data_IF_716659927538
#
_entry.id   IF_716659927538
#
_cell.length_a   1.000
_cell.length_b   1.000
_cell.length_c   1.000
_cell.angle_alpha   90.00
_cell.angle_beta   90.00
_cell.angle_gamma   90.00
#
_symmetry.space_group_name_H-M   'P 1'
#
loop_
_entity.id
_entity.type
_entity.pdbx_description
1 polymer ?
#
# COMPACT_ATOMS: atom_id res chain seq x y z
N UNK A 1 -1.02 -7.79 12.48
CA UNK A 1 -2.39 -7.56 12.24
C UNK A 1 -2.71 -8.22 11.04
N UNK A 2 -3.89 -8.23 10.33
CA UNK A 2 -4.64 -9.17 8.95
C UNK A 2 -5.11 -7.77 8.12
N UNK A 3 -4.90 -8.05 6.71
CA UNK A 3 -5.74 -7.25 5.86
C UNK A 3 -7.24 -7.33 5.86
N UNK A 4 -8.14 -6.21 5.70
CA UNK A 4 -10.11 -6.68 5.39
C UNK A 4 -9.98 -8.02 4.68
N UNK A 5 -9.64 -8.30 3.35
CA UNK A 5 -9.18 -9.12 2.37
C UNK A 5 -9.42 -10.51 3.16
N UNK A 6 -8.35 -10.69 3.93
CA UNK A 6 -8.12 -11.16 4.87
C UNK A 6 -9.26 -12.07 5.75
N UNK A 7 -9.18 -10.94 6.62
CA UNK A 7 -10.30 -11.04 7.61
C UNK A 7 -11.39 -11.52 7.05
N UNK A 8 -12.17 -10.92 5.93
CA UNK A 8 -12.97 -11.42 5.80
C UNK A 8 -13.27 -12.84 5.18
N UNK A 9 -12.44 -13.57 4.47
CA UNK A 9 -12.21 -14.89 4.32
C UNK A 9 -12.28 -15.87 6.01
N UNK A 10 -12.04 -15.30 6.90
CA UNK A 10 -11.97 -16.19 8.08
C UNK A 10 -13.45 -15.83 8.61
N UNK A 11 -14.06 -14.47 8.61
CA UNK A 11 -15.44 -14.63 8.73
C UNK A 11 -16.87 -15.45 8.02
N UNK A 12 -16.00 -15.36 6.59
CA UNK A 12 -16.49 -16.53 5.45
C UNK A 12 -16.78 -17.71 6.05
N UNK A 13 -15.58 -18.68 7.03
CA UNK A 13 -15.67 -19.90 7.45
C UNK A 13 -15.76 -19.84 8.78
N UNK A 14 -17.39 -18.68 9.25
CA UNK A 14 -17.73 -18.87 10.52
C UNK A 14 -17.11 -18.31 11.81
N UNK A 15 -15.82 -18.46 12.07
CA UNK A 15 -15.33 -17.48 12.64
C UNK A 15 -15.63 -16.04 12.75
N UNK A 16 -15.21 -15.76 14.46
CA UNK A 16 -15.41 -14.16 14.94
C UNK A 16 -14.28 -13.35 14.96
N UNK A 17 -14.13 -12.42 14.99
CA UNK A 17 -12.78 -11.58 15.37
C UNK A 17 -13.03 -10.39 15.83
N UNK A 18 -12.45 -10.41 16.79
CA UNK A 18 -12.27 -9.39 18.15
C UNK A 18 -10.74 -8.69 17.90
N UNK A 19 -11.51 -7.32 17.87
CA UNK A 19 -10.08 -6.34 17.50
C UNK A 19 -9.27 -6.27 19.21
N UNK A 20 -7.97 -5.31 19.30
CA UNK A 20 -7.49 -5.15 20.64
C UNK A 20 -8.18 -4.34 21.19
N UNK A 21 -9.02 -3.44 20.43
CA UNK A 21 -9.79 -2.46 20.86
C UNK A 21 -10.57 -2.52 21.67
N UNK A 22 -11.08 -3.58 20.99
CA UNK A 22 -12.52 -4.41 22.10
C UNK A 22 -12.56 -5.20 23.00
N UNK A 23 -11.28 -5.43 23.34
CA UNK A 23 -10.76 -5.90 23.92
C UNK A 23 -10.12 -5.71 25.18
N UNK A 24 -9.50 -4.10 25.04
CA UNK A 24 -9.52 -3.27 25.92
C UNK A 24 -10.66 -2.50 26.51
N UNK A 25 -11.26 -1.97 25.31
CA UNK A 25 -13.19 -1.49 25.80
C UNK A 25 -13.37 -2.30 27.23
N UNK A 26 -13.62 -3.72 26.97
CA UNK A 26 -13.96 -4.44 28.10
C UNK A 26 -13.18 -4.64 29.33
N UNK A 27 -11.48 -4.63 28.94
CA UNK A 27 -10.80 -4.45 30.21
C UNK A 27 -10.99 -3.90 31.15
N UNK A 28 -10.97 -2.61 30.50
CA UNK A 28 -11.15 -1.36 31.23
C UNK A 28 -12.13 -0.85 31.61
N UNK A 29 -13.32 -1.58 31.19
CA UNK A 29 -14.92 -1.06 32.08
C UNK A 29 -14.71 -1.31 33.56
N UNK A 30 -13.98 -2.04 34.46
CA UNK A 30 -13.87 -1.97 35.81
C UNK A 30 -12.37 -2.30 36.28
N UNK A 31 -12.03 -1.50 36.94
CA UNK A 31 -11.04 -1.53 38.04
C UNK A 31 -10.87 -3.45 38.62
N UNK A 32 -9.72 -3.82 38.32
CA UNK A 32 -9.38 -5.09 38.90
C UNK A 32 -8.22 -5.29 39.90
N UNK A 33 -8.41 -5.68 40.90
CA UNK A 33 -7.07 -5.94 41.71
C UNK A 33 -6.72 -7.19 41.82
N UNK A 34 -5.96 -7.44 40.28
CA UNK A 34 -5.09 -8.46 40.00
C UNK A 34 -4.29 -8.51 38.79
N UNK A 35 -2.65 -8.65 39.56
CA UNK A 35 -1.29 -8.23 39.38
C UNK A 35 -1.14 -8.75 37.94
N UNK A 36 -1.29 -10.07 37.76
CA UNK A 36 -1.05 -10.71 36.35
C UNK A 36 -2.30 -10.27 35.13
N UNK A 37 -3.58 -9.55 35.12
CA UNK A 37 -3.75 -8.97 34.62
C UNK A 37 -4.16 -7.61 34.37
N UNK A 38 -3.82 -6.97 35.03
CA UNK A 38 -3.36 -5.71 34.58
C UNK A 38 -1.55 -5.61 34.41
N UNK A 39 -1.14 -6.23 34.39
CA UNK A 39 0.26 -6.19 33.78
C UNK A 39 0.29 -6.73 31.94
N UNK A 40 -0.64 -7.67 31.93
CA UNK A 40 -1.33 -8.14 30.70
C UNK A 40 -1.94 -6.54 30.20
N UNK A 41 -2.99 -5.73 30.72
CA UNK A 41 -3.03 -4.57 30.34
C UNK A 41 -2.47 -3.63 29.95
N UNK A 42 -1.31 -3.87 30.50
CA UNK A 42 -0.66 -2.07 30.42
C UNK A 42 0.45 -2.86 29.34
N UNK A 43 0.71 -4.16 29.12
CA UNK A 43 1.10 -4.64 27.92
C UNK A 43 0.38 -4.43 26.74
N UNK A 44 -0.88 -4.58 26.91
CA UNK A 44 -1.98 -4.22 25.38
C UNK A 44 -2.13 -2.85 24.89
N UNK A 45 -2.20 -1.79 26.55
CA UNK A 45 -1.91 -0.22 26.08
C UNK A 45 -0.45 -0.26 25.55
N UNK A 46 0.33 -0.73 25.86
CA UNK A 46 1.77 -0.64 25.52
C UNK A 46 1.81 -0.61 24.04
N UNK A 47 1.38 -1.77 23.78
CA UNK A 47 1.20 -2.06 22.22
C UNK A 47 0.30 -0.67 21.51
N UNK A 48 -1.08 -0.68 22.20
CA UNK A 48 -1.84 0.87 21.61
C UNK A 48 -1.09 1.31 21.30
N UNK A 49 -0.47 1.84 22.07
CA UNK A 49 0.18 3.46 22.05
C UNK A 49 1.99 3.18 21.47
N UNK A 50 2.52 2.21 20.80
CA UNK A 50 3.33 2.20 19.95
C UNK A 50 2.27 1.77 18.53
N UNK A 51 1.17 1.62 19.08
CA UNK A 51 -0.02 1.71 17.25
C UNK A 51 -0.03 2.87 17.17
N UNK A 52 -0.09 3.99 17.80
CA UNK A 52 -0.29 4.94 17.16
C UNK A 52 1.14 5.85 16.87
N UNK A 53 2.09 5.07 16.92
CA UNK A 53 3.38 5.84 16.57
C UNK A 53 3.45 6.19 15.18
N UNK A 54 2.52 4.89 14.24
CA UNK A 54 2.33 5.60 12.73
C UNK A 54 2.31 6.68 11.86
N UNK A 55 1.69 7.00 12.56
CA UNK A 55 2.12 8.96 12.58
C UNK A 55 2.98 9.85 11.66
N UNK A 56 4.19 9.13 12.66
CA UNK A 56 5.86 9.16 12.43
C UNK A 56 5.90 8.71 10.85
N UNK A 57 6.58 9.38 10.14
CA UNK A 57 7.14 8.83 8.86
C UNK A 57 8.24 7.85 9.10
N UNK A 58 9.37 8.42 9.97
CA UNK A 58 10.37 7.22 10.24
C UNK A 58 10.05 5.65 10.78
N UNK A 59 8.97 6.30 11.40
CA UNK A 59 8.57 4.66 12.48
C UNK A 59 7.85 3.87 11.12
N UNK A 60 7.07 4.26 10.00
CA UNK A 60 6.39 3.64 9.36
C UNK A 60 7.17 2.43 8.27
N UNK A 61 8.82 3.53 8.36
CA UNK A 61 9.92 2.85 7.05
C UNK A 61 10.91 1.87 8.17
N UNK A 62 10.52 1.72 9.72
CA UNK A 62 11.71 1.45 10.40
C UNK A 62 11.01 0.57 11.47
N UNK A 63 9.88 0.52 11.76
CA UNK A 63 8.82 -0.31 12.41
C UNK A 63 7.49 -1.34 12.18
N UNK A 64 8.42 -2.69 11.73
CA UNK A 64 6.91 -3.75 10.73
C UNK A 64 5.33 -3.16 11.34
N UNK A 65 5.38 -2.88 12.77
CA UNK A 65 3.97 -2.70 13.01
C UNK A 65 3.59 -1.62 12.70
N UNK A 66 4.12 -0.09 12.85
CA UNK A 66 3.93 1.19 11.88
C UNK A 66 3.81 1.19 10.62
N UNK A 67 4.36 -0.07 10.08
CA UNK A 67 4.09 -0.34 8.51
C UNK A 67 2.92 -0.86 8.67
N UNK A 68 2.40 -2.05 8.74
CA UNK A 68 1.04 -2.37 8.91
C UNK A 68 -0.28 -1.72 9.02
N UNK A 69 0.29 -1.21 10.40
CA UNK A 69 -0.78 0.01 10.64
C UNK A 69 -1.07 1.44 9.81
N UNK A 70 -0.28 1.75 9.25
CA UNK A 70 -0.44 2.26 8.04
C UNK A 70 -1.65 1.75 6.90
N UNK A 71 -1.05 0.64 6.62
CA UNK A 71 -1.62 0.19 5.61
C UNK A 71 -2.75 -0.03 5.82
N UNK A 72 -3.25 -0.58 7.47
CA UNK A 72 -4.74 -0.96 7.88
C UNK A 72 -4.95 1.09 7.59
N UNK A 73 -4.48 1.75 7.98
CA UNK A 73 -5.34 2.79 7.75
C UNK A 73 -5.55 3.28 6.36
N UNK A 74 -4.64 3.43 5.40
CA UNK A 74 -5.08 3.44 3.91
C UNK A 74 -6.00 2.76 3.10
N UNK A 75 -5.92 1.54 3.72
CA UNK A 75 -7.41 0.44 3.39
C UNK A 75 -8.52 0.86 4.18
N UNK A 76 -8.73 1.63 4.90
CA UNK A 76 -10.19 2.48 6.07
C UNK A 76 -10.54 3.73 4.86
N UNK A 77 -9.46 4.30 3.90
CA UNK A 77 -9.28 5.34 2.80
C UNK A 77 -9.62 5.14 1.47
N UNK A 78 -9.09 3.82 1.05
CA UNK A 78 -9.54 3.08 -0.29
C UNK A 78 -10.93 2.51 -0.08
N UNK A 79 -11.53 3.18 -1.54
CA UNK A 79 -13.18 2.61 -1.47
C UNK A 79 -12.84 1.33 -2.11
N UNK A 80 -12.02 1.09 -2.91
CA UNK A 80 -11.97 0.00 -3.86
C UNK A 80 -11.09 -1.01 -3.22
N UNK A 81 -11.14 -2.46 -3.78
CA UNK A 81 -10.34 -3.70 -3.36
C UNK A 81 -9.15 -3.15 -2.96
N UNK A 82 -8.45 -3.99 -1.88
CA UNK A 82 -7.24 -3.14 -1.90
C UNK A 82 -6.61 -4.79 -0.60
N UNK A 83 -5.63 -5.07 -1.01
CA UNK A 83 -4.87 -6.19 0.14
C UNK A 83 -3.35 -5.76 0.35
N UNK A 84 -3.16 -6.28 1.94
CA UNK A 84 -1.81 -5.99 1.87
C UNK A 84 -1.20 -7.29 2.98
N UNK A 85 -0.11 -7.55 2.52
CA UNK A 85 0.59 -8.69 3.27
C UNK A 85 2.08 -8.71 3.38
N UNK A 86 2.93 -9.24 3.84
CA UNK A 86 4.28 -9.13 4.23
C UNK A 86 4.61 -9.91 2.83
N UNK A 87 5.88 -9.90 1.97
CA UNK A 87 6.38 -10.72 1.16
C UNK A 87 7.71 -11.36 1.32
N UNK A 88 8.15 -12.52 1.64
CA UNK A 88 9.37 -12.56 1.89
C UNK A 88 9.98 -13.18 0.65
N UNK A 89 11.07 -12.65 0.74
CA UNK A 89 12.59 -12.59 -0.47
C UNK A 89 13.58 -12.68 0.42
N UNK A 90 15.14 -13.60 -0.32
CA UNK A 90 16.20 -13.52 -0.06
C UNK A 90 16.59 -12.48 1.15
N UNK A 91 16.62 -11.17 0.61
CA UNK A 91 16.60 -9.92 1.69
C UNK A 91 16.36 -9.55 2.62
N UNK A 92 14.91 -10.47 3.22
CA UNK A 92 14.26 -10.35 4.55
C UNK A 92 12.73 -9.79 4.26
N UNK A 93 12.62 -9.52 2.56
CA UNK A 93 11.05 -8.90 2.26
C UNK A 93 10.61 -8.05 2.35
N UNK A 94 9.12 -7.38 2.31
CA UNK A 94 8.55 -6.39 2.18
C UNK A 94 7.40 -6.43 2.19
N UNK A 95 7.08 -4.99 2.95
CA UNK A 95 5.21 -5.31 3.17
C UNK A 95 4.78 -4.87 1.99
N UNK A 96 4.19 -5.38 1.70
CA UNK A 96 3.16 -4.80 -0.35
C UNK A 96 2.20 -4.48 0.15
N UNK A 97 1.32 -3.55 -0.30
CA UNK A 97 -0.09 -3.06 -0.69
C UNK A 97 -0.54 -3.12 -1.90
N UNK A 98 -1.35 -3.34 -2.47
CA UNK A 98 -1.73 -3.73 -3.71
C UNK A 98 -2.90 -3.34 -3.91
N UNK A 99 -3.18 -2.09 -4.48
CA UNK A 99 -5.01 -1.82 -5.47
C UNK A 99 -5.02 -1.31 -6.79
N UNK A 100 -5.81 -0.70 -6.90
CA UNK A 100 -6.80 -0.37 -8.05
C UNK A 100 -5.42 -0.95 -9.29
N UNK A 101 -6.60 -1.97 -10.14
CA UNK A 101 -6.14 -2.50 -11.66
C UNK A 101 -7.36 -1.46 -12.54
N UNK A 102 -6.31 -1.73 -13.61
CA UNK A 102 -6.74 -1.21 -14.95
C UNK A 102 -5.84 -2.12 -15.92
N UNK A 103 -6.81 -2.18 -17.45
CA UNK A 103 -5.86 -3.03 -17.85
C UNK A 103 -6.16 -2.28 -19.37
N UNK A 104 -4.91 -2.58 -20.26
CA UNK A 104 -4.92 -2.64 -21.90
C UNK A 104 -4.47 -4.20 -22.15
N UNK A 105 -4.61 -3.93 -23.83
CA UNK A 105 -4.67 -5.39 -24.67
C UNK A 105 -3.43 -6.40 -24.20
N UNK A 106 -2.63 -5.55 -23.75
CA UNK A 106 -1.47 -6.21 -23.24
C UNK A 106 -0.68 -6.53 -22.12
N UNK A 107 -1.46 -6.04 -21.01
CA UNK A 107 -1.08 -6.35 -19.80
C UNK A 107 -1.75 -5.59 -19.10
N UNK A 108 -1.71 -6.08 -17.70
CA UNK A 108 -2.45 -5.33 -16.39
C UNK A 108 -1.75 -4.46 -15.71
N UNK A 109 -2.27 -3.09 -15.19
CA UNK A 109 -1.57 -2.37 -14.74
C UNK A 109 -2.26 -1.96 -13.56
N UNK A 110 -1.61 -2.07 -11.88
CA UNK A 110 -1.76 -1.33 -10.66
C UNK A 110 -0.89 -0.98 -10.05
N UNK A 111 -1.46 -0.48 -8.79
CA UNK A 111 -0.61 0.17 -8.05
C UNK A 111 -0.27 -0.67 -6.96
N UNK A 112 1.34 -0.88 -6.74
CA UNK A 112 1.42 -0.87 -5.44
C UNK A 112 2.22 -0.13 -4.56
N UNK A 113 2.13 0.11 -3.05
CA UNK A 113 3.48 0.35 -1.80
C UNK A 113 4.26 -0.82 -1.54
N UNK A 114 5.53 -0.85 -1.73
CA UNK A 114 6.40 -1.49 -1.28
C UNK A 114 7.48 -0.78 -0.34
N UNK A 115 7.16 -1.15 1.27
CA UNK A 115 7.56 -1.03 2.46
C UNK A 115 8.80 -2.06 2.70
N UNK A 116 9.90 -1.47 2.69
CA UNK A 116 11.32 -2.23 2.74
C UNK A 116 12.27 -1.90 3.76
N UNK A 117 12.43 -2.28 5.29
CA UNK A 117 13.60 -1.12 6.05
C UNK A 117 14.93 -0.86 5.12
N UNK A 118 15.21 -2.11 4.23
CA UNK A 118 16.91 -1.86 3.55
C UNK A 118 16.52 -0.90 2.51
N UNK A 119 15.24 -0.61 1.62
CA UNK A 119 15.09 -0.29 0.14
C UNK A 119 14.51 0.94 0.78
N UNK A 120 13.84 1.33 1.65
CA UNK A 120 12.82 2.49 2.13
C UNK A 120 11.19 2.22 1.45
N UNK A 121 10.56 2.83 1.76
CA UNK A 121 8.87 2.83 0.84
C UNK A 121 9.03 3.54 -0.30
N UNK A 122 8.61 3.01 -1.21
CA UNK A 122 8.19 3.14 -2.57
C UNK A 122 6.64 3.27 -2.55
N UNK A 123 6.12 4.14 -3.80
CA UNK A 123 5.34 4.45 -4.27
C UNK A 123 5.41 3.68 -5.71
N UNK A 124 4.61 2.62 -6.26
CA UNK A 124 5.05 1.89 -7.68
C UNK A 124 3.84 1.93 -8.33
N UNK A 125 3.79 2.15 -9.63
CA UNK A 125 3.33 1.27 -10.92
C UNK A 125 3.83 -0.20 -11.14
N UNK A 126 3.19 -1.19 -11.37
CA UNK A 126 3.32 -3.11 -12.11
C UNK A 126 2.49 -2.97 -13.03
N UNK A 127 2.99 -3.67 -13.68
CA UNK A 127 2.67 -4.82 -14.61
C UNK A 127 1.94 -5.96 -14.43
N UNK A 128 1.29 -6.97 -14.98
CA UNK A 128 1.25 -8.23 -14.88
C UNK A 128 0.10 -8.64 -15.76
N UNK A 129 0.27 -10.09 -16.23
CA UNK A 129 -0.78 -10.66 -17.29
C UNK A 129 -0.16 -10.20 -18.48
N UNK A 130 1.03 -10.24 -18.55
CA UNK A 130 1.43 -9.71 -19.92
C UNK A 130 2.90 -10.60 -20.31
N UNK A 131 3.63 -11.02 -21.51
CA UNK A 131 4.47 -11.15 -21.99
C UNK A 131 5.65 -10.19 -21.54
N UNK A 132 6.46 -10.80 -20.70
CA UNK A 132 7.30 -10.33 -20.26
C UNK A 132 8.31 -9.48 -21.15
N UNK A 133 8.70 -8.28 -21.34
CA UNK A 133 9.68 -7.52 -22.29
C UNK A 133 9.74 -6.06 -21.85
N UNK A 134 11.40 -5.50 -21.32
CA UNK A 134 11.69 -4.90 -21.29
C UNK A 134 11.40 -3.74 -22.12
N UNK A 135 11.33 -3.91 -23.81
CA UNK A 135 11.00 -3.18 -24.52
C UNK A 135 9.13 -2.50 -24.35
N UNK A 136 8.34 -3.27 -24.19
CA UNK A 136 7.07 -3.03 -23.78
C UNK A 136 7.06 -2.14 -22.76
N UNK A 137 7.97 -2.42 -21.62
CA UNK A 137 8.15 -1.12 -20.06
C UNK A 137 8.47 -0.34 -20.50
N UNK A 138 9.41 -0.02 -21.55
CA UNK A 138 9.96 1.78 -22.07
C UNK A 138 8.75 1.87 -22.60
N UNK A 139 8.06 1.11 -23.33
CA UNK A 139 7.01 2.12 -24.33
C UNK A 139 5.70 2.57 -23.32
N UNK A 140 5.51 1.53 -22.67
CA UNK A 140 4.54 2.03 -21.77
C UNK A 140 4.98 3.39 -20.73
N UNK A 141 6.08 3.17 -20.03
CA UNK A 141 6.22 4.39 -19.36
C UNK A 141 6.27 5.59 -19.90
N UNK A 142 6.87 5.54 -21.61
CA UNK A 142 7.10 6.73 -22.28
C UNK A 142 5.39 7.11 -22.54
N UNK A 143 4.65 6.23 -22.86
CA UNK A 143 3.13 6.42 -23.19
C UNK A 143 2.70 7.29 -21.83
N UNK A 144 2.86 6.85 -20.67
CA UNK A 144 1.52 7.16 -19.47
C UNK A 144 2.74 8.20 -18.63
N UNK A 145 3.40 8.66 -18.98
CA UNK A 145 4.22 10.30 -18.70
C UNK A 145 3.64 10.95 -18.85
N UNK A 146 3.50 11.27 -19.86
CA UNK A 146 2.29 12.74 -20.42
C UNK A 146 1.43 12.64 -19.00
N UNK A 147 0.25 11.44 -18.94
CA UNK A 147 -0.79 11.33 -18.24
C UNK A 147 -0.62 12.08 -16.69
N UNK A 148 0.73 11.55 -16.07
CA UNK A 148 1.21 11.75 -15.02
C UNK A 148 1.72 13.12 -14.96
N UNK A 149 2.36 13.75 -15.52
CA UNK A 149 2.79 15.13 -15.62
C UNK A 149 1.35 15.98 -15.71
N UNK A 150 0.66 15.68 -16.54
CA UNK A 150 -0.73 16.51 -16.57
C UNK A 150 -1.86 16.26 -15.24
N UNK A 151 -1.72 15.06 -14.56
CA UNK A 151 -2.38 15.36 -13.72
C UNK A 151 -1.25 15.49 -11.90
N UNK A 152 -0.26 15.83 -12.74
CA UNK A 152 0.87 17.00 -11.32
C UNK A 152 1.16 15.46 -10.64
N UNK A 153 2.05 14.48 -11.19
CA UNK A 153 2.96 13.34 -10.94
C UNK A 153 4.12 13.48 -11.87
N UNK A 154 5.16 13.15 -10.96
CA UNK A 154 6.40 12.88 -11.67
C UNK A 154 6.68 11.54 -11.54
N UNK A 155 7.06 10.55 -12.75
CA UNK A 155 6.92 9.41 -12.58
C UNK A 155 8.20 8.44 -13.24
N UNK A 156 9.44 8.11 -12.66
CA UNK A 156 10.41 7.52 -13.61
C UNK A 156 10.37 6.26 -14.00
N UNK A 157 11.74 5.33 -14.23
CA UNK A 157 11.87 4.24 -14.68
C UNK A 157 12.70 3.80 -13.17
N UNK A 158 12.18 2.40 -12.57
CA UNK A 158 12.91 2.30 -11.72
C UNK A 158 14.89 2.33 -12.23
N UNK A 159 15.37 1.94 -11.38
CA UNK A 159 17.12 1.29 -11.48
C UNK A 159 17.34 0.34 -12.73
N UNK A 160 16.61 -0.61 -12.89
CA UNK A 160 16.55 -1.51 -13.47
C UNK A 160 15.19 -1.87 -13.78
N UNK A 161 14.99 -2.69 -15.34
CA UNK A 161 13.88 -3.16 -15.46
C UNK A 161 14.05 -4.70 -15.58
N UNK A 162 13.33 -5.54 -14.93
CA UNK A 162 13.61 -7.02 -14.79
C UNK A 162 11.98 -7.68 -15.16
N UNK A 163 12.03 -8.06 -16.61
CA UNK A 163 10.90 -8.58 -17.22
C UNK A 163 10.68 -9.85 -16.18
N UNK A 164 9.24 -10.31 -15.33
CA UNK A 164 9.10 -11.48 -15.15
C UNK A 164 7.39 -11.37 -14.91
N UNK A 165 6.79 -12.60 -14.12
CA UNK A 165 5.49 -12.29 -13.72
C UNK A 165 4.38 -11.08 -13.79
N UNK A 166 5.32 -10.66 -12.65
CA UNK A 166 5.36 -9.42 -12.61
C UNK A 166 6.24 -8.32 -12.62
N UNK A 167 6.36 -7.28 -13.09
CA UNK A 167 7.13 -6.12 -13.05
C UNK A 167 7.04 -4.68 -12.95
N UNK A 168 8.48 -3.75 -12.25
CA UNK A 168 8.15 -2.27 -12.04
C UNK A 168 7.80 -2.06 -13.03
N UNK A 169 7.20 -1.17 -13.04
CA UNK A 169 6.32 -0.27 -14.44
C UNK A 169 7.57 1.34 -14.07
N UNK A 170 6.80 1.75 -13.51
CA UNK A 170 7.29 3.12 -12.88
C UNK A 170 7.25 3.34 -11.48
N UNK A 171 8.32 4.36 -11.12
CA UNK A 171 7.95 4.60 -9.59
C UNK A 171 7.95 6.27 -9.45
N UNK A 172 6.91 6.51 -8.54
CA UNK A 172 6.34 8.03 -8.27
C UNK A 172 6.95 8.76 -7.41
N UNK A 173 7.80 9.74 -8.06
CA UNK A 173 9.02 10.32 -7.54
C UNK A 173 8.41 11.14 -6.20
N UNK A 174 8.91 11.66 -4.86
CA UNK A 174 8.37 12.35 -4.23
C UNK A 174 6.97 12.00 -3.43
N UNK A 175 6.49 10.81 -3.44
CA UNK A 175 5.04 10.27 -3.39
C UNK A 175 4.69 10.81 -1.82
N UNK A 176 5.65 10.65 -0.88
CA UNK A 176 5.59 10.13 0.91
C UNK A 176 6.25 11.92 1.05
N UNK A 177 5.77 12.54 1.93
CA UNK A 177 6.24 13.84 2.10
C UNK A 177 5.43 14.12 3.52
N UNK A 178 6.76 14.66 4.66
CA UNK A 178 6.64 15.00 5.65
C UNK A 178 6.24 16.47 5.93
N UNK A 179 5.50 16.65 6.87
CA UNK A 179 5.06 17.71 7.91
C UNK A 179 7.11 18.13 8.74
N UNK A 180 6.55 19.63 9.62
CA UNK A 180 7.58 20.73 10.12
C UNK A 180 7.80 19.16 11.42
N UNK A 181 7.48 18.24 11.85
CA UNK A 181 7.48 17.49 12.60
C UNK A 181 7.64 16.08 12.76
N UNK A 182 7.94 15.93 11.07
CA UNK A 182 8.28 14.27 10.56
C UNK A 182 6.94 13.67 10.42
N UNK A 183 5.90 14.03 10.75
CA UNK A 183 4.44 13.49 10.10
C UNK A 183 4.54 13.17 8.62
N UNK A 184 3.69 11.89 8.40
CA UNK A 184 3.69 11.85 7.42
C UNK A 184 2.48 12.83 7.26
N UNK A 185 2.16 13.49 5.77
CA UNK A 185 1.20 14.30 5.13
C UNK A 185 0.51 13.34 4.63
N UNK A 186 -0.79 12.76 5.31
CA UNK A 186 -1.56 11.58 5.24
C UNK A 186 -2.62 11.82 3.62
N UNK A 187 -2.79 13.13 4.43
CA UNK A 187 -3.89 14.02 3.35
C UNK A 187 -3.62 14.19 1.91
N UNK A 188 -2.19 14.63 1.92
CA UNK A 188 -1.28 14.81 0.53
C UNK A 188 -1.20 13.54 0.03
N UNK A 189 -0.55 12.59 0.79
CA UNK A 189 -0.22 11.46 0.46
C UNK A 189 -1.68 10.76 -0.47
N UNK A 190 -2.99 10.80 -0.32
CA UNK A 190 -4.10 10.07 -0.94
C UNK A 190 -4.15 11.25 -1.83
N UNK A 191 -4.09 12.60 -1.92
CA UNK A 191 -4.35 13.22 -3.27
C UNK A 191 -3.48 12.82 -4.32
N UNK A 192 -1.78 12.15 -4.03
CA UNK A 192 -1.04 11.88 -4.88
C UNK A 192 -1.62 9.97 -5.52
N UNK A 193 -2.43 10.05 -4.34
CA UNK A 193 -3.18 7.99 -4.90
C UNK A 193 -3.50 8.30 -6.10
N UNK A 194 -5.14 9.50 -5.58
CA UNK A 194 -6.07 9.59 -6.31
C UNK A 194 -5.44 9.99 -7.72
N UNK A 195 -4.36 10.88 -7.87
CA UNK A 195 -3.54 11.34 -9.18
C UNK A 195 -3.56 10.50 -9.96
N UNK A 196 -2.45 9.37 -9.55
CA UNK A 196 -2.46 7.90 -9.82
C UNK A 196 -3.50 7.56 -10.32
N UNK A 197 -4.14 7.18 -9.67
CA UNK A 197 -5.32 5.98 -10.04
C UNK A 197 -6.41 6.83 -11.09
N UNK A 198 -6.19 8.17 -11.61
CA UNK A 198 -6.48 8.85 -12.45
C UNK A 198 -5.22 8.65 -13.75
N UNK A 199 -3.98 8.86 -13.61
CA UNK A 199 -3.34 8.69 -14.56
C UNK A 199 -3.44 7.19 -15.22
N UNK A 200 -3.88 6.38 -14.60
CA UNK A 200 -3.84 4.65 -15.16
C UNK A 200 -5.18 4.95 -15.98
N UNK A 201 -6.19 5.33 -15.37
CA UNK A 201 -7.57 5.28 -15.93
C UNK A 201 -7.38 6.01 -17.18
N UNK A 202 -6.89 6.90 -17.18
CA UNK A 202 -7.04 8.23 -18.45
C UNK A 202 -6.13 7.32 -19.29
N UNK A 203 -4.80 7.05 -19.22
CA UNK A 203 -4.28 6.22 -19.97
C UNK A 203 -4.86 4.54 -20.62
N UNK A 204 -5.50 4.12 -19.71
CA UNK A 204 -6.12 2.60 -19.72
C UNK A 204 -7.19 3.45 -21.34
N UNK A 205 -7.82 4.23 -20.62
CA UNK A 205 -9.34 4.64 -21.25
C UNK A 205 -8.84 4.97 -23.23
N UNK A 206 -7.57 5.47 -22.94
CA UNK A 206 -7.32 6.18 -24.53
C UNK A 206 -6.47 5.47 -25.12
N UNK A 207 -6.02 4.11 -24.82
CA UNK A 207 -5.02 3.48 -25.62
C UNK A 207 -6.29 1.99 -26.10
N UNK A 208 -7.48 1.55 -25.02
CA UNK A 208 -8.46 1.01 -25.40
C UNK A 208 -8.94 1.24 -26.33
N UNK A 209 -9.76 2.64 -26.61
CA UNK A 209 -10.06 3.68 -27.69
C UNK A 209 -9.42 3.42 -29.20
N UNK A 210 -7.99 3.19 -29.35
CA UNK A 210 -7.23 3.98 -29.96
C UNK A 210 -7.11 2.51 -30.70
N UNK A 211 -6.92 1.40 -29.90
CA UNK A 211 -6.68 0.40 -30.20
C UNK A 211 -8.27 -0.39 -30.93
N UNK A 212 -9.48 0.25 -30.33
CA UNK A 212 -10.90 0.04 -31.28
C UNK A 212 -11.25 -0.01 -32.58
N UNK A 213 -10.51 1.02 -32.72
CA UNK A 213 -10.29 1.73 -34.46
C UNK A 213 -9.78 0.69 -35.44
N UNK A 214 -9.30 -0.07 -35.52
CA UNK A 214 -8.19 -0.58 -36.30
C UNK A 214 -9.06 -1.63 -37.13
#
# INVERSE_FOLDING_TARGET
MKSSATLKKVIEKGYSTIDRRAILNVLNQREVHNDILNDFKEYLIAIENQTNSHTKFENIISDWKAGEEFFIKLQELISEWSDWRYVANKTGGFLGFWYHWNEIEECSIYIQIENSFDYGIKLILKVSDWEPSTDLLYEILGEMKPYAQKNGLSIIKPDKYRAGETSTLAIVENAFTVDNDGNLELEKFVETLKALEKTIDEYCEEINTAGNKG
#
